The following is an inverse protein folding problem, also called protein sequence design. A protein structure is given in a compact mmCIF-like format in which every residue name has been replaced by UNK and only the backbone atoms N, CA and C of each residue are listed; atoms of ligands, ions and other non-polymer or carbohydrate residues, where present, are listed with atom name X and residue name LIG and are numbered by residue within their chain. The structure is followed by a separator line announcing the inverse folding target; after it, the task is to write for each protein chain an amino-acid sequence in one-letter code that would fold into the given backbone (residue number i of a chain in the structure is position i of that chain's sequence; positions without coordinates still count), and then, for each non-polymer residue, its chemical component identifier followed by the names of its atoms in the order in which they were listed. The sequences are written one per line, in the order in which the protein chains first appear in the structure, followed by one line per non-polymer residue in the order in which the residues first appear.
data_IF_072320546362
#
_entry.id   IF_072320546362
#
_cell.length_a   1.000
_cell.length_b   1.000
_cell.length_c   1.000
_cell.angle_alpha   90.00
_cell.angle_beta   90.00
_cell.angle_gamma   90.00
#
_symmetry.space_group_name_H-M   'P 1'
#
loop_
_entity.id
_entity.type
_entity.pdbx_description
1 polymer ?
#
# COMPACT_ATOMS: atom_id res chain seq x y z
N UNK A 1 -16.44 -10.35 -20.13
CA UNK A 1 -15.27 -10.82 -19.53
C UNK A 1 -14.34 -12.01 -19.13
N UNK A 2 -13.66 -12.71 -20.16
CA UNK A 2 -13.15 -13.48 -20.06
C UNK A 2 -12.22 -14.27 -18.84
N UNK A 3 -11.99 -15.26 -18.24
CA UNK A 3 -10.82 -15.20 -17.40
C UNK A 3 -9.25 -14.89 -18.38
N UNK A 4 -9.23 -14.90 -19.51
CA UNK A 4 -7.79 -14.54 -20.43
C UNK A 4 -8.52 -12.96 -20.32
N UNK A 5 -8.97 -12.37 -20.71
CA UNK A 5 -9.14 -10.63 -20.12
C UNK A 5 -9.30 -10.29 -18.99
N UNK A 6 -9.61 -11.56 -17.65
CA UNK A 6 -8.95 -10.85 -16.23
C UNK A 6 -7.36 -11.02 -16.26
N UNK A 7 -7.22 -11.93 -16.74
CA UNK A 7 -5.32 -12.50 -16.62
C UNK A 7 -4.49 -10.90 -17.39
N UNK A 8 -4.72 -10.81 -18.06
CA UNK A 8 -4.55 -9.38 -19.05
C UNK A 8 -4.77 -8.35 -18.17
N UNK A 9 -5.73 -7.99 -17.93
CA UNK A 9 -5.63 -6.89 -17.14
C UNK A 9 -4.71 -6.67 -15.48
N UNK A 10 -5.10 -8.18 -15.58
CA UNK A 10 -3.69 -8.24 -13.78
C UNK A 10 -2.43 -8.73 -14.75
N UNK A 11 -2.03 -8.68 -15.55
CA UNK A 11 -0.95 -8.96 -16.07
C UNK A 11 -0.04 -7.12 -16.62
N UNK A 12 -0.93 -6.40 -16.89
CA UNK A 12 -0.89 -4.89 -17.24
C UNK A 12 -0.43 -4.27 -16.29
N UNK A 13 -1.28 -3.94 -15.42
CA UNK A 13 -1.51 -3.78 -13.64
C UNK A 13 -0.53 -4.15 -13.02
N UNK A 14 0.09 -5.46 -13.08
CA UNK A 14 0.81 -5.62 -12.54
C UNK A 14 2.41 -5.09 -12.72
N UNK A 15 2.57 -5.17 -14.42
CA UNK A 15 3.72 -4.64 -14.79
C UNK A 15 3.94 -3.28 -14.92
N UNK A 16 2.70 -2.53 -14.74
CA UNK A 16 2.69 -0.68 -14.56
C UNK A 16 3.25 -0.64 -12.88
N UNK A 17 2.61 -1.67 -12.05
CA UNK A 17 3.39 -1.77 -10.53
C UNK A 17 4.21 -1.59 -10.26
N UNK A 18 5.13 -2.87 -11.01
CA UNK A 18 6.31 -3.24 -11.07
C UNK A 18 7.26 -2.18 -11.23
N UNK A 19 7.35 -1.24 -11.81
CA UNK A 19 8.15 -0.06 -12.72
C UNK A 19 8.18 1.26 -11.59
N UNK A 20 6.76 1.40 -10.88
CA UNK A 20 6.44 2.03 -9.67
C UNK A 20 6.86 1.66 -8.46
N UNK A 21 6.95 0.37 -8.15
CA UNK A 21 7.55 -0.11 -7.38
C UNK A 21 9.17 -0.71 -7.05
N UNK A 22 9.80 -0.38 -8.59
CA UNK A 22 11.18 -0.02 -8.46
C UNK A 22 11.90 1.34 -7.72
N UNK A 23 10.78 2.05 -7.23
CA UNK A 23 11.45 3.39 -6.81
C UNK A 23 11.64 3.40 -4.82
N UNK A 24 11.83 5.15 -4.39
CA UNK A 24 12.78 4.40 -2.84
C UNK A 24 11.70 4.12 -1.75
N UNK A 25 10.66 3.94 -2.42
CA UNK A 25 9.73 3.06 -1.16
C UNK A 25 9.51 1.74 -1.84
N UNK A 26 10.03 1.30 -2.20
CA UNK A 26 10.40 -0.48 -2.70
C UNK A 26 9.64 -1.17 -1.50
N UNK A 27 10.47 -0.93 -0.84
CA UNK A 27 10.59 -2.19 0.91
C UNK A 27 9.36 -1.85 1.49
N UNK A 28 9.19 -1.00 1.38
CA UNK A 28 7.47 -0.51 2.31
C UNK A 28 6.72 -1.18 1.29
N UNK A 29 6.58 -1.00 0.17
CA UNK A 29 5.24 -1.31 -0.80
C UNK A 29 5.13 -2.72 -1.14
N UNK A 30 6.63 -4.02 -0.91
CA UNK A 30 6.69 -4.97 -0.89
C UNK A 30 6.07 -5.50 0.49
N UNK A 31 6.44 -4.44 1.45
CA UNK A 31 5.98 -5.40 2.86
C UNK A 31 4.24 -5.27 2.91
N UNK A 32 4.00 -4.15 2.49
CA UNK A 32 2.27 -4.05 2.46
C UNK A 32 2.06 -5.16 1.70
N UNK A 33 2.35 -5.14 0.12
CA UNK A 33 1.66 -6.10 -1.07
C UNK A 33 1.59 -7.91 -0.01
N UNK A 34 2.76 -7.64 0.46
CA UNK A 34 2.54 -8.65 1.53
C UNK A 34 2.16 -9.44 2.93
N UNK A 35 0.97 -8.58 3.17
CA UNK A 35 0.10 -8.16 3.78
C UNK A 35 -1.26 -8.96 3.65
N UNK A 36 -1.44 -10.52 4.43
CA UNK A 36 -2.48 -11.35 3.47
C UNK A 36 -3.69 -10.31 4.50
N UNK A 37 -4.99 -10.64 3.89
CA UNK A 37 -6.33 -10.17 4.03
C UNK A 37 -6.91 -10.82 5.24
N UNK A 38 -6.08 -11.87 5.99
CA UNK A 38 -6.23 -12.32 7.16
C UNK A 38 -5.62 -11.20 8.49
N UNK A 39 -4.74 -10.61 7.79
CA UNK A 39 -3.95 -9.94 8.91
C UNK A 39 -4.51 -8.56 9.06
N UNK A 40 -4.52 -8.22 7.67
CA UNK A 40 -5.67 -6.94 7.67
C UNK A 40 -6.71 -7.17 8.52
N UNK A 41 -7.79 -7.92 8.26
CA UNK A 41 -9.00 -8.15 9.19
C UNK A 41 -8.51 -8.35 10.54
N UNK A 42 -7.26 -9.01 11.29
CA UNK A 42 -7.04 -8.52 12.38
C UNK A 42 -6.50 -7.27 12.75
N UNK A 43 -6.65 -6.71 12.53
CA UNK A 43 -5.93 -5.26 12.61
C UNK A 43 -7.31 -4.84 12.72
N UNK A 44 -8.45 -4.71 11.63
CA UNK A 44 -9.86 -4.22 11.73
C UNK A 44 -10.77 -5.00 10.73
N UNK A 45 -12.13 -5.50 11.70
CA UNK A 45 -12.66 -6.35 11.54
C UNK A 45 -14.16 -5.98 10.50
N UNK A 46 -13.29 -4.71 10.11
CA UNK A 46 -14.51 -3.91 8.68
C UNK A 46 -14.64 -4.35 8.03
N UNK A 47 -15.67 -3.92 6.87
CA UNK A 47 -15.50 -3.70 5.35
C UNK A 47 -14.79 -2.63 4.40
N UNK A 48 -14.46 -1.73 5.27
CA UNK A 48 -13.92 -0.40 5.18
C UNK A 48 -11.99 -0.77 4.50
N UNK A 49 -11.57 -1.74 5.24
CA UNK A 49 -10.32 -2.06 5.35
C UNK A 49 -9.39 -2.59 3.95
N UNK A 50 -10.45 -3.32 3.34
CA UNK A 50 -9.49 -3.20 2.25
C UNK A 50 -9.89 -1.99 1.10
N UNK A 51 -10.78 -0.88 1.28
CA UNK A 51 -10.65 0.21 0.65
C UNK A 51 -9.31 1.24 1.73
N UNK A 52 -9.26 1.50 2.29
CA UNK A 52 -8.05 2.11 3.26
C UNK A 52 -6.66 1.39 2.67
N UNK A 53 -6.54 0.11 2.69
CA UNK A 53 -5.42 -0.70 2.18
C UNK A 53 -5.23 -0.29 1.00
N UNK A 54 -6.35 -0.39 0.09
CA UNK A 54 -5.89 -0.10 -1.14
C UNK A 54 -5.24 1.40 -1.28
N UNK A 55 -6.10 2.53 -0.70
CA UNK A 55 -5.35 3.42 -0.18
C UNK A 55 -4.30 4.04 -0.16
N UNK A 56 -3.77 3.15 1.02
CA UNK A 56 -2.55 3.29 2.06
C UNK A 56 -1.15 2.91 0.41
N UNK A 57 -1.92 1.74 -0.06
CA UNK A 57 -0.41 1.27 -1.26
C UNK A 57 -0.93 2.27 -1.98
N UNK A 58 -2.01 3.02 -2.71
CA UNK A 58 -1.82 4.69 -3.70
C UNK A 58 -0.99 5.79 -2.96
N UNK A 59 -1.14 5.98 -1.93
CA UNK A 59 -0.48 6.95 -1.29
C UNK A 59 1.13 6.53 -1.57
N UNK A 60 2.03 5.13 -1.40
CA UNK A 60 3.09 4.82 -0.84
C UNK A 60 3.62 4.81 -2.54
N UNK A 61 2.59 4.58 -3.50
CA UNK A 61 3.50 4.31 -4.94
C UNK A 61 3.23 5.87 -5.71
N UNK A 62 2.70 6.83 -4.71
CA UNK A 62 2.60 8.44 -5.60
C UNK A 62 3.48 8.50 -5.07
N UNK A 63 3.87 8.92 -3.54
CA UNK A 63 5.05 9.37 -3.02
C UNK A 63 6.61 8.67 -3.59
N UNK A 64 6.24 7.15 -4.02
CA UNK A 64 7.68 6.86 -4.86
C UNK A 64 8.00 7.63 -5.97
N UNK A 65 6.68 7.37 -6.67
CA UNK A 65 7.00 8.21 -8.03
C UNK A 65 7.23 9.46 -7.94
N UNK A 66 6.71 10.00 -7.17
CA UNK A 66 6.77 11.72 -6.67
C UNK A 66 8.23 11.93 -6.19
N UNK A 67 9.05 11.17 -5.70
CA UNK A 67 10.11 11.48 -4.36
C UNK A 67 9.91 12.00 -3.38
N UNK A 68 8.80 11.78 -2.75
CA UNK A 68 8.18 13.28 -1.76
C UNK A 68 8.85 12.17 -0.57
N UNK A 69 8.91 13.16 0.54
CA UNK A 69 10.06 12.67 1.68
C UNK A 69 9.18 12.05 2.44
N UNK A 70 9.94 10.92 2.85
CA UNK A 70 9.12 9.97 4.44
C UNK A 70 8.07 11.22 5.19
N UNK A 71 8.57 12.31 5.71
CA UNK A 71 7.41 13.28 6.64
C UNK A 71 6.50 13.32 6.08
N UNK A 72 6.27 13.83 4.51
CA UNK A 72 5.02 14.08 3.52
C UNK A 72 4.48 12.62 3.56
N UNK A 73 5.05 11.56 3.09
CA UNK A 73 4.22 10.63 2.80
C UNK A 73 3.24 10.52 4.73
N UNK A 74 4.21 10.15 5.59
CA UNK A 74 3.82 10.02 7.25
C UNK A 74 2.48 10.92 7.24
N UNK A 75 2.16 12.33 6.74
CA UNK A 75 1.16 13.04 6.56
C UNK A 75 0.17 12.42 5.90
N UNK A 76 0.40 11.77 4.91
CA UNK A 76 -0.80 11.43 4.08
C UNK A 76 -1.21 9.82 4.94
N UNK A 77 -0.90 9.20 5.37
CA UNK A 77 -1.20 8.12 5.92
C UNK A 77 -1.70 8.44 7.36
N UNK A 78 -1.50 9.45 7.71
CA UNK A 78 -1.81 9.99 8.91
C UNK A 78 -3.62 10.52 8.35
N UNK A 79 -3.62 11.37 7.37
CA UNK A 79 -4.88 11.57 7.22
C UNK A 79 -5.81 10.97 6.24
N UNK A 80 -5.27 9.62 5.77
CA UNK A 80 -6.04 8.16 5.17
C UNK A 80 -7.06 8.18 6.41
N UNK A 81 -6.67 8.45 8.12
CA UNK A 81 -6.84 8.05 9.17
C UNK A 81 -6.17 6.49 9.44
N UNK A 82 -6.65 6.66 11.11
CA UNK A 82 -5.92 6.01 12.40
C UNK A 82 -5.98 4.01 11.69
N UNK A 83 -6.89 3.83 10.44
CA UNK A 83 -6.93 2.41 10.27
C UNK A 83 -5.66 2.42 9.28
N UNK A 84 -5.53 3.34 8.19
CA UNK A 84 -4.37 3.50 7.48
C UNK A 84 -2.96 3.50 8.14
N UNK A 85 -3.14 4.45 9.35
CA UNK A 85 -1.51 4.14 10.51
C UNK A 85 -1.52 2.80 11.11
N UNK A 86 -2.57 2.09 11.93
CA UNK A 86 -2.77 0.66 12.05
C UNK A 86 -2.11 -0.13 11.08
N UNK A 87 -2.75 0.01 9.78
CA UNK A 87 -1.67 -1.07 8.68
C UNK A 87 -0.54 -0.68 8.37
N UNK A 88 -0.27 0.60 8.35
CA UNK A 88 1.10 1.12 8.04
C UNK A 88 2.24 0.90 9.42
N UNK A 89 1.42 0.59 10.42
CA UNK A 89 2.28 -0.13 11.86
C UNK A 89 2.67 -1.12 12.01
N UNK A 90 1.73 -2.02 11.00
CA UNK A 90 2.45 -3.32 10.88
C UNK A 90 3.68 -3.79 9.68
N UNK A 91 3.63 -3.35 9.05
CA UNK A 91 4.46 -2.66 7.87
C UNK A 91 5.86 -2.17 8.86
N UNK A 92 7.09 -2.97 9.43
CA UNK A 92 8.09 -2.44 9.72
C UNK A 92 9.00 -1.19 9.12
N UNK A 93 8.95 -1.51 8.15
CA UNK A 93 9.64 -0.12 7.40
C UNK A 93 8.97 1.24 7.09
N UNK A 94 7.55 1.16 7.19
CA UNK A 94 6.61 1.95 7.74
C UNK A 94 6.32 2.22 9.12
N UNK A 95 6.74 1.32 9.82
CA UNK A 95 6.10 1.30 10.98
C UNK A 95 7.59 2.46 11.88
N UNK A 96 9.41 2.35 11.13
CA UNK A 96 10.21 3.25 11.43
C UNK A 96 10.15 4.90 11.32
N UNK A 97 8.78 4.98 10.51
CA UNK A 97 8.21 6.45 9.57
C UNK A 97 7.71 6.99 11.36
N UNK A 98 7.11 6.35 12.01
CA UNK A 98 6.18 6.25 13.26
C UNK A 98 7.01 6.37 15.05
N UNK A 99 8.21 6.27 14.34
CA UNK A 99 9.28 6.12 15.62
C UNK A 99 9.93 7.25 16.39
#
# INVERSE_FOLDING_TARGET
MTPEEFKRLLEGKVAENRAQFEGQYKAELNELLGLSKDEINEITPDLTDMQIYDQLITVVKEASKANIEQAQLLASIQELGEVAVKIAKKVPSLSAMFA
#
